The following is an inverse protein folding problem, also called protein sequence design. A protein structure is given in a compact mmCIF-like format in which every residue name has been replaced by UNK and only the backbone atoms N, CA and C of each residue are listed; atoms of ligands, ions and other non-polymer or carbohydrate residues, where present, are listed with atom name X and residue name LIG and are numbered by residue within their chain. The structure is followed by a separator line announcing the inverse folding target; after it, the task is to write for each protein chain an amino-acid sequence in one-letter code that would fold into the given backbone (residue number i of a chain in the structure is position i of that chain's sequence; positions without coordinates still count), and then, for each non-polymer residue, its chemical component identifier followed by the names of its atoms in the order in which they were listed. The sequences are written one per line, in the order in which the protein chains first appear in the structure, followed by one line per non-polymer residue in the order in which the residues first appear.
data_IF_745852123239
#
_entry.id   IF_745852123239
#
_cell.length_a   1.000
_cell.length_b   1.000
_cell.length_c   1.000
_cell.angle_alpha   90.00
_cell.angle_beta   90.00
_cell.angle_gamma   90.00
#
_symmetry.space_group_name_H-M   'P 1'
#
loop_
_entity.id
_entity.type
_entity.pdbx_description
1 polymer ?
#
# COMPACT_ATOMS: atom_id res chain seq x y z
N UNK A 1 -3.94 8.47 13.65
CA UNK A 1 -5.00 8.56 13.02
C UNK A 1 -5.42 8.90 11.86
N UNK A 2 -5.78 7.92 11.20
CA UNK A 2 -5.36 7.66 9.56
C UNK A 2 -6.02 7.03 8.88
N UNK A 3 -7.27 6.59 9.16
CA UNK A 3 -8.56 6.15 8.35
C UNK A 3 -9.61 7.09 7.57
N UNK A 4 -9.79 7.75 8.57
CA UNK A 4 -10.97 8.45 8.29
C UNK A 4 -10.96 9.65 7.09
N UNK A 5 -9.93 9.88 6.76
CA UNK A 5 -9.27 10.85 5.57
C UNK A 5 -9.41 10.42 3.70
N UNK A 6 -9.65 9.15 4.06
CA UNK A 6 -9.68 8.01 3.06
C UNK A 6 -10.90 7.79 2.39
N UNK A 7 -12.09 8.62 3.14
CA UNK A 7 -13.68 7.54 2.91
C UNK A 7 -13.60 6.64 3.13
N UNK A 8 -12.53 5.48 3.84
CA UNK A 8 -12.88 4.47 3.88
C UNK A 8 -14.17 4.00 5.05
N UNK A 9 -15.11 3.66 4.38
CA UNK A 9 -16.38 3.58 5.71
C UNK A 9 -16.15 2.09 5.98
N UNK A 10 -15.08 0.82 5.87
CA UNK A 10 -14.87 -0.05 6.69
C UNK A 10 -13.36 -0.51 6.15
N UNK A 11 -12.49 -0.45 6.66
CA UNK A 11 -11.07 -0.69 6.82
C UNK A 11 -10.68 -2.23 6.47
N UNK A 12 -11.68 -3.01 6.15
CA UNK A 12 -11.75 -4.35 6.14
C UNK A 12 -12.44 -4.90 4.90
N UNK A 13 -13.09 -4.17 3.60
CA UNK A 13 -13.91 -4.32 3.38
C UNK A 13 -12.30 -3.98 1.78
N UNK A 14 -12.07 -5.14 1.34
CA UNK A 14 -10.87 -5.48 0.50
C UNK A 14 -11.02 -4.31 -0.96
N UNK A 15 -12.16 -4.14 -1.72
CA UNK A 15 -12.72 -3.65 -2.88
C UNK A 15 -12.34 -2.52 -2.32
N UNK A 16 -13.12 -1.79 -1.32
CA UNK A 16 -13.64 -0.47 -1.25
C UNK A 16 -11.96 -0.02 -0.67
N UNK A 17 -11.31 -0.48 -0.21
CA UNK A 17 -10.15 -0.13 0.10
C UNK A 17 -8.97 0.21 -0.78
N UNK A 18 -9.26 -0.87 -1.80
CA UNK A 18 -8.44 -0.80 -2.93
C UNK A 18 -8.89 0.09 -3.82
N UNK A 19 -9.90 0.54 -3.81
CA UNK A 19 -10.78 1.66 -4.78
C UNK A 19 -10.54 2.95 -4.41
N UNK A 20 -10.40 2.93 -2.74
CA UNK A 20 -10.32 4.41 -2.03
C UNK A 20 -8.58 4.34 -2.02
N UNK A 21 -7.75 3.63 -1.83
CA UNK A 21 -6.36 3.80 -2.08
C UNK A 21 -6.02 3.94 -3.26
N UNK A 22 -6.62 3.36 -4.58
CA UNK A 22 -6.08 3.87 -5.87
C UNK A 22 -6.39 5.55 -6.47
N UNK A 23 -8.01 5.71 -6.04
CA UNK A 23 -8.08 6.73 -6.38
C UNK A 23 -7.84 8.27 -5.90
N UNK A 24 -7.00 8.24 -4.23
CA UNK A 24 -6.51 8.54 -3.59
C UNK A 24 -4.78 8.67 -3.87
N UNK A 25 -4.18 7.43 -4.72
CA UNK A 25 -3.25 7.88 -5.34
C UNK A 25 -2.72 8.54 -6.75
N UNK A 26 -4.52 8.61 -7.04
CA UNK A 26 -4.56 9.02 -8.75
C UNK A 26 -4.65 10.44 -8.47
N UNK A 27 -5.11 11.03 -7.30
CA UNK A 27 -5.53 12.08 -6.92
C UNK A 27 -3.85 13.26 -6.51
N UNK A 28 -3.27 12.37 -5.69
CA UNK A 28 -1.87 12.80 -5.54
C UNK A 28 -0.86 12.89 -6.61
N UNK A 29 -0.80 11.90 -7.69
CA UNK A 29 -0.50 11.91 -9.32
C UNK A 29 -0.66 12.93 -9.75
N UNK A 30 -1.63 13.27 -9.82
CA UNK A 30 -2.27 15.19 -10.34
C UNK A 30 -2.13 15.83 -10.20
N UNK A 31 -1.63 15.79 -8.50
CA UNK A 31 -1.67 17.00 -7.40
C UNK A 31 0.31 17.63 -7.86
N UNK A 32 0.90 16.11 -7.96
CA UNK A 32 2.30 16.19 -8.10
C UNK A 32 2.72 16.36 -9.97
N UNK A 33 1.59 16.39 -10.77
CA UNK A 33 2.09 16.91 -11.63
C UNK A 33 3.34 15.35 -12.77
N UNK A 34 2.68 14.36 -11.77
CA UNK A 34 2.78 12.78 -12.68
C UNK A 34 3.97 12.37 -11.83
N UNK A 35 4.82 13.10 -11.13
CA UNK A 35 5.77 13.41 -10.35
C UNK A 35 5.83 11.71 -9.01
N UNK A 36 5.85 10.79 -9.50
CA UNK A 36 5.32 8.97 -8.55
C UNK A 36 6.36 9.37 -7.33
N UNK A 37 7.54 10.00 -7.21
CA UNK A 37 8.03 10.01 -5.92
C UNK A 37 7.47 10.79 -5.01
N UNK A 38 7.00 12.10 -5.49
CA UNK A 38 6.07 12.73 -4.42
C UNK A 38 4.68 12.48 -4.03
N UNK A 39 4.18 11.98 -5.19
CA UNK A 39 2.87 11.35 -4.72
C UNK A 39 3.07 10.49 -3.76
N UNK A 40 3.88 9.31 -4.45
CA UNK A 40 4.12 8.19 -2.85
C UNK A 40 4.97 8.62 -1.79
N UNK A 41 5.56 9.56 -1.21
CA UNK A 41 6.01 10.47 -0.52
C UNK A 41 4.47 11.09 0.50
N UNK A 42 3.80 11.62 -0.41
CA UNK A 42 2.48 12.44 0.30
C UNK A 42 1.66 11.09 0.54
N UNK A 43 1.50 10.09 -0.23
CA UNK A 43 0.78 9.28 0.37
C UNK A 43 1.08 8.72 2.13
N UNK A 44 2.39 8.74 2.02
CA UNK A 44 2.91 8.16 3.67
C UNK A 44 2.54 9.11 4.15
N UNK A 45 3.19 10.55 4.23
CA UNK A 45 3.76 11.29 5.03
C UNK A 45 2.32 12.67 5.12
N UNK A 46 1.61 12.66 4.06
CA UNK A 46 0.88 13.61 3.85
C UNK A 46 1.24 14.41 3.13
N UNK A 47 0.01 15.29 2.40
CA UNK A 47 0.91 16.36 1.37
C UNK A 47 1.09 17.74 1.84
N UNK A 48 1.11 17.96 3.16
CA UNK A 48 1.80 19.34 3.80
C UNK A 48 2.83 19.23 3.96
N UNK A 49 3.17 17.97 4.73
CA UNK A 49 4.71 17.43 4.90
C UNK A 49 5.19 17.78 3.65
N UNK A 50 5.18 17.08 2.47
CA UNK A 50 5.84 17.13 1.37
C UNK A 50 6.27 18.35 0.73
N UNK A 51 4.67 19.31 0.73
CA UNK A 51 4.19 20.60 0.31
C UNK A 51 5.94 21.53 1.19
N UNK A 52 5.69 21.28 2.42
CA UNK A 52 7.15 21.93 3.51
C UNK A 52 7.87 21.95 3.12
N UNK A 53 8.34 21.29 3.02
CA UNK A 53 9.58 20.67 2.79
C UNK A 53 10.12 20.83 1.14
N UNK A 54 9.01 21.10 0.30
CA UNK A 54 9.41 21.35 -1.38
C UNK A 54 9.84 19.94 -1.82
N UNK A 55 9.45 18.79 -1.54
CA UNK A 55 10.05 17.36 -1.93
C UNK A 55 10.08 16.37 -0.79
N UNK A 56 10.01 15.18 -0.86
CA UNK A 56 10.49 13.91 -0.03
C UNK A 56 10.65 14.46 1.10
N UNK A 57 9.76 14.48 2.41
CA UNK A 57 10.57 15.16 3.62
C UNK A 57 11.67 13.77 4.01
N UNK A 58 12.48 14.87 5.11
CA UNK A 58 13.57 14.05 5.93
C UNK A 58 13.38 12.84 6.84
N UNK A 59 11.87 12.05 6.39
CA UNK A 59 11.56 10.88 7.39
C UNK A 59 11.85 9.67 6.92
N UNK A 60 12.61 9.36 7.82
CA UNK A 60 13.35 7.92 7.58
C UNK A 60 12.26 6.85 6.94
N UNK A 61 11.04 6.84 7.49
CA UNK A 61 10.17 6.36 7.07
C UNK A 61 9.94 6.20 5.98
N UNK A 62 9.38 7.74 5.37
CA UNK A 62 8.96 7.66 4.22
C UNK A 62 9.83 7.92 3.04
N UNK A 63 11.36 7.82 3.50
CA UNK A 63 12.30 7.83 2.30
C UNK A 63 12.55 5.94 2.08
N UNK A 64 12.26 5.51 3.10
CA UNK A 64 12.29 4.06 3.25
C UNK A 64 11.42 3.55 2.25
N UNK A 65 9.96 4.07 2.63
CA UNK A 65 8.73 3.74 1.96
C UNK A 65 9.01 3.85 0.32
N UNK A 66 9.17 5.03 -0.15
CA UNK A 66 9.25 5.40 -1.45
C UNK A 66 10.57 4.85 -2.30
N UNK A 67 11.63 4.59 -1.50
CA UNK A 67 12.77 3.78 -2.17
C UNK A 67 11.98 2.17 -2.16
N UNK A 68 11.50 1.57 -1.51
CA UNK A 68 10.73 0.18 -1.61
C UNK A 68 9.62 0.21 -2.68
N UNK A 69 8.86 0.98 -2.86
CA UNK A 69 7.64 0.83 -3.86
C UNK A 69 8.21 1.15 -4.86
N UNK A 70 9.32 2.10 -5.25
CA UNK A 70 9.55 2.78 -6.79
C UNK A 70 10.78 1.11 -7.07
N UNK A 71 11.51 0.55 -6.08
CA UNK A 71 12.35 -0.74 -6.53
C UNK A 71 10.97 -1.74 -6.19
N UNK A 72 10.23 -1.89 -6.25
CA UNK A 72 8.97 -3.04 -6.28
C UNK A 72 8.64 -2.93 -7.53
N UNK A 73 8.08 -1.60 -7.87
CA UNK A 73 7.75 -1.20 -9.49
C UNK A 73 9.28 -1.36 -10.51
N UNK A 74 10.57 -1.31 -10.72
CA UNK A 74 11.26 -1.46 -11.14
C UNK A 74 11.59 -3.13 -11.60
N UNK A 75 11.60 -3.94 -10.56
CA UNK A 75 11.41 -5.25 -10.84
C UNK A 75 10.28 -5.89 -11.11
N UNK A 76 8.86 -5.10 -11.14
CA UNK A 76 7.50 -5.66 -11.48
C UNK A 76 7.31 -4.74 -13.02
N UNK A 77 8.47 -4.99 -13.66
CA UNK A 77 8.48 -5.00 -15.03
C UNK A 77 6.90 -5.22 -15.61
N UNK A 78 5.89 -4.45 -15.23
CA UNK A 78 4.73 -4.48 -14.86
C UNK A 78 3.96 -5.97 -15.71
N UNK A 79 4.25 -6.89 -15.38
CA UNK A 79 3.51 -7.84 -15.93
C UNK A 79 1.81 -7.97 -16.17
N UNK A 80 1.82 -8.21 -17.45
CA UNK A 80 0.15 -8.28 -17.49
C UNK A 80 -0.53 -9.45 -16.62
N UNK A 81 0.59 -10.64 -16.10
CA UNK A 81 0.36 -11.57 -15.10
C UNK A 81 -0.35 -10.60 -13.74
N UNK A 82 0.22 -9.86 -13.27
CA UNK A 82 -0.66 -9.08 -11.86
C UNK A 82 -2.45 -9.11 -12.43
N UNK A 83 -2.95 -9.29 -13.53
CA UNK A 83 -4.37 -9.43 -13.30
C UNK A 83 -4.96 -10.85 -13.55
N UNK A 84 -3.92 -11.56 -13.86
CA UNK A 84 -4.08 -12.85 -13.54
C UNK A 84 -4.07 -13.45 -12.30
N UNK A 85 -3.31 -13.27 -10.97
CA UNK A 85 -3.21 -14.02 -9.61
C UNK A 85 -4.26 -13.34 -9.02
N UNK A 86 -5.59 -14.10 -8.93
CA UNK A 86 -6.22 -13.69 -7.81
C UNK A 86 -5.69 -13.17 -6.50
N UNK A 87 -6.51 -12.28 -5.71
CA UNK A 87 -6.15 -12.03 -4.48
C UNK A 87 -6.38 -13.44 -3.36
N UNK A 88 -5.21 -13.31 -2.84
CA UNK A 88 -5.14 -14.69 -1.83
C UNK A 88 -6.12 -14.69 -0.56
N UNK A 89 -6.98 -14.99 0.04
CA UNK A 89 -7.70 -15.19 1.24
C UNK A 89 -7.17 -15.95 2.38
N UNK A 90 -6.68 -15.57 3.03
CA UNK A 90 -6.48 -16.69 4.57
C UNK A 90 -6.96 -16.19 5.68
N UNK A 91 -7.38 -17.02 6.69
CA UNK A 91 -8.37 -17.01 7.93
C UNK A 91 -7.77 -17.47 8.75
N UNK A 92 -7.12 -17.27 9.59
CA UNK A 92 -6.72 -17.23 10.54
C UNK A 92 -7.68 -17.66 11.77
N UNK A 93 -7.38 -18.81 12.88
CA UNK A 93 -7.78 -20.19 13.43
C UNK A 93 -8.34 -18.92 14.31
N UNK A 94 -8.47 -17.67 14.90
CA UNK A 94 -8.94 -16.52 15.47
C UNK A 94 -10.01 -15.63 15.02
N UNK A 95 -10.20 -16.01 13.74
CA UNK A 95 -11.14 -15.72 12.77
C UNK A 95 -10.76 -14.21 11.76
N UNK A 96 -9.49 -14.12 12.15
CA UNK A 96 -8.77 -13.04 11.23
C UNK A 96 -8.67 -13.37 9.92
N UNK A 97 -9.21 -12.66 9.06
CA UNK A 97 -8.93 -12.50 7.66
C UNK A 97 -7.79 -11.76 6.85
N UNK A 98 -6.75 -12.06 5.86
CA UNK A 98 -5.85 -11.79 5.60
C UNK A 98 -5.90 -12.04 4.31
N UNK A 99 -5.39 -10.41 3.32
CA UNK A 99 -5.78 -10.49 1.68
C UNK A 99 -4.36 -10.33 1.65
N UNK A 100 -4.01 -11.33 0.43
CA UNK A 100 -2.69 -11.00 0.05
C UNK A 100 -2.47 -11.24 -1.55
N UNK A 101 -1.45 -10.22 -2.25
CA UNK A 101 -1.13 -11.17 -3.49
C UNK A 101 0.33 -11.40 -3.64
N UNK A 102 0.33 -12.24 -2.31
CA UNK A 102 1.43 -13.33 -2.71
C UNK A 102 0.66 -14.47 -2.08
N UNK A 103 1.24 -15.62 -2.83
CA UNK A 103 0.82 -16.66 -2.07
C UNK A 103 1.83 -17.50 -0.45
N UNK A 104 0.77 -18.24 0.17
CA UNK A 104 1.39 -18.57 1.61
C UNK A 104 3.10 -18.45 1.71
N UNK A 105 3.87 -19.16 0.97
CA UNK A 105 4.68 -19.34 0.97
C UNK A 105 6.10 -18.16 0.26
N UNK A 106 5.73 -17.27 0.14
CA UNK A 106 6.10 -15.97 -0.19
C UNK A 106 5.83 -14.89 0.97
N UNK A 107 5.01 -15.27 1.92
CA UNK A 107 4.74 -14.61 2.86
C UNK A 107 5.89 -14.20 4.24
N UNK A 108 6.00 -13.24 4.62
CA UNK A 108 6.35 -13.33 5.60
C UNK A 108 6.78 -14.67 7.09
N UNK A 109 7.38 -14.76 7.89
CA UNK A 109 7.46 -15.72 8.93
C UNK A 109 6.66 -15.55 9.31
N UNK A 110 6.18 -14.16 10.51
CA UNK A 110 5.62 -13.90 11.08
C UNK A 110 3.55 -13.41 10.98
N UNK A 111 3.87 -13.53 9.29
CA UNK A 111 2.72 -13.70 8.94
C UNK A 111 1.92 -14.98 8.81
N UNK A 112 3.18 -15.90 8.72
CA UNK A 112 2.84 -17.28 8.33
C UNK A 112 2.17 -17.85 10.04
N UNK A 113 2.98 -17.46 11.06
CA UNK A 113 2.67 -18.00 12.61
C UNK A 113 1.27 -17.28 12.93
N UNK A 114 0.70 -16.36 12.36
CA UNK A 114 -0.20 -15.42 12.83
C UNK A 114 -1.37 -16.11 12.67
N UNK A 115 -1.21 -16.59 11.21
CA UNK A 115 -2.02 -17.52 10.32
C UNK A 115 -2.58 -19.12 10.89
N UNK A 116 -1.80 -19.55 11.62
CA UNK A 116 -1.29 -20.94 12.08
C UNK A 116 -1.85 -20.76 13.73
N UNK A 117 -1.65 -20.02 14.31
CA UNK A 117 -1.98 -19.57 15.91
C UNK A 117 -3.35 -20.21 15.86
N UNK A 118 -3.26 -21.24 17.17
CA UNK A 118 -4.54 -21.80 17.67
C UNK A 118 -4.97 -21.25 18.85
#
# INVERSE_FOLDING_TARGET
ATAAMLGVRNAFDVRQNLEGGVRHLRYLLDRFGGNLALALAAYNAGVEAVTRYGGIPPYAETQAYVARILRLLQRAELPAAAEAAGLYRYEAADGRVVYSNLPIDKLSVGVREMLAER
#
